data_IF_613005031651
#
_entry.id   IF_613005031651
#
_cell.length_a   1.000
_cell.length_b   1.000
_cell.length_c   1.000
_cell.angle_alpha   90.00
_cell.angle_beta   90.00
_cell.angle_gamma   90.00
#
_symmetry.space_group_name_H-M   'P 1'
#
loop_
_entity.id
_entity.type
_entity.pdbx_description
1 polymer ?
#
# COMPACT_ATOMS: atom_id res chain seq x y z
N UNK A 1 -9.55 18.78 3.80
CA UNK A 1 -9.60 19.28 2.68
C UNK A 1 -9.35 18.56 1.14
N UNK A 2 -10.23 18.98 0.21
CA UNK A 2 -10.13 17.97 -1.16
C UNK A 2 -9.32 18.35 -2.08
N UNK A 3 -8.04 17.84 -2.14
CA UNK A 3 -6.73 18.02 -2.40
C UNK A 3 -6.72 17.62 -4.11
N UNK A 4 -8.23 16.89 -4.20
CA UNK A 4 -7.66 15.89 -5.61
C UNK A 4 -8.03 17.16 -6.73
N UNK A 5 -6.65 17.70 -7.20
CA UNK A 5 -6.47 18.24 -8.42
C UNK A 5 -6.08 17.18 -9.50
N UNK A 6 -6.33 16.85 -10.48
CA UNK A 6 -5.59 16.32 -11.38
C UNK A 6 -4.59 16.51 -11.82
N UNK A 7 -3.47 15.74 -12.35
CA UNK A 7 -2.37 15.81 -12.19
C UNK A 7 -1.10 16.53 -11.37
N UNK A 8 -1.31 16.80 -10.22
CA UNK A 8 -0.76 16.89 -8.83
C UNK A 8 -0.87 16.13 -8.19
N UNK A 9 0.28 15.61 -7.28
CA UNK A 9 0.61 14.47 -6.59
C UNK A 9 0.67 14.94 -5.00
N UNK A 10 0.11 14.92 -4.40
CA UNK A 10 -0.03 15.50 -2.65
C UNK A 10 1.06 14.84 -2.09
N UNK A 11 2.07 15.38 -1.31
CA UNK A 11 3.63 14.47 -0.63
C UNK A 11 4.02 14.70 0.81
N UNK A 12 2.75 15.08 1.39
CA UNK A 12 2.99 15.79 2.79
C UNK A 12 1.93 17.25 2.43
N UNK A 13 2.83 17.24 4.11
CA UNK A 13 3.02 18.99 3.87
C UNK A 13 4.43 19.35 4.33
N UNK A 14 4.22 20.81 4.65
CA UNK A 14 5.65 21.46 4.90
C UNK A 14 5.67 21.68 6.30
N UNK A 15 6.73 21.54 6.86
CA UNK A 15 7.42 21.40 8.66
C UNK A 15 6.93 22.65 9.17
N UNK A 16 6.18 23.66 8.60
CA UNK A 16 6.23 24.89 9.21
C UNK A 16 4.65 24.71 10.68
N UNK A 17 4.07 25.84 11.01
CA UNK A 17 3.00 26.08 12.24
C UNK A 17 1.42 25.73 10.77
N UNK A 18 1.56 26.38 9.99
CA UNK A 18 0.90 26.54 8.63
C UNK A 18 0.49 24.87 8.09
N UNK A 19 1.77 24.45 8.20
CA UNK A 19 1.39 22.67 7.65
C UNK A 19 0.45 22.57 6.04
N UNK A 20 1.28 23.68 5.32
CA UNK A 20 0.77 23.79 3.77
C UNK A 20 1.42 22.57 3.16
N UNK A 21 0.10 22.14 2.87
CA UNK A 21 0.33 21.06 1.57
C UNK A 21 1.21 21.09 0.23
N UNK A 22 1.89 20.28 0.52
CA UNK A 22 2.92 20.49 -0.68
C UNK A 22 2.58 19.45 -1.74
N UNK A 23 1.82 19.87 -2.79
CA UNK A 23 1.34 19.45 -3.95
C UNK A 23 2.49 19.35 -5.14
N UNK A 24 3.03 17.96 -6.02
CA UNK A 24 4.01 18.05 -6.68
C UNK A 24 3.19 17.65 -8.17
N UNK A 25 3.99 18.46 -9.17
CA UNK A 25 3.32 18.42 -10.63
C UNK A 25 3.47 16.86 -11.02
N UNK A 26 2.60 16.14 -10.93
CA UNK A 26 3.17 14.73 -11.36
C UNK A 26 3.49 14.89 -13.33
N UNK A 27 3.44 15.59 -14.16
CA UNK A 27 3.94 15.62 -15.40
C UNK A 27 5.52 15.68 -15.11
N UNK A 28 6.17 16.27 -14.12
CA UNK A 28 7.42 16.38 -13.74
C UNK A 28 8.46 14.84 -13.52
N UNK A 29 7.70 13.82 -13.06
CA UNK A 29 7.75 12.52 -12.98
C UNK A 29 8.03 11.74 -14.63
N UNK A 30 7.61 12.55 -15.26
CA UNK A 30 7.83 11.74 -16.79
C UNK A 30 9.44 11.62 -16.96
N UNK A 31 10.52 12.68 -16.36
CA UNK A 31 11.62 12.78 -16.27
C UNK A 31 12.49 11.70 -15.73
N UNK A 32 11.40 10.93 -14.81
CA UNK A 32 12.16 9.95 -14.02
C UNK A 32 12.64 10.93 -12.53
N UNK A 33 12.16 10.03 -11.61
CA UNK A 33 12.71 10.60 -9.71
C UNK A 33 13.32 9.15 -9.63
N UNK A 34 14.31 9.87 -8.16
CA UNK A 34 15.07 8.99 -7.53
C UNK A 34 14.29 9.30 -5.98
N UNK A 35 14.44 8.43 -5.00
CA UNK A 35 13.64 9.08 -3.59
C UNK A 35 15.19 7.80 -3.10
N UNK A 36 16.07 8.96 -2.21
CA UNK A 36 17.62 8.63 -2.05
C UNK A 36 17.05 8.71 -0.15
N UNK A 37 17.95 8.09 0.85
CA UNK A 37 18.23 7.71 2.16
C UNK A 37 18.05 6.63 2.52
N UNK A 38 18.73 7.04 3.77
CA UNK A 38 18.69 5.41 5.54
C UNK A 38 17.89 4.74 5.30
N UNK A 39 17.81 3.32 5.48
CA UNK A 39 16.63 2.61 6.17
C UNK A 39 16.12 3.18 7.39
N UNK A 40 14.73 2.92 7.42
CA UNK A 40 13.78 4.03 8.24
C UNK A 40 13.68 5.20 8.13
N UNK A 41 14.57 5.85 6.86
CA UNK A 41 13.97 7.51 6.63
C UNK A 41 12.49 7.79 5.84
N UNK A 42 11.70 6.74 5.48
CA UNK A 42 10.76 6.71 5.08
C UNK A 42 10.55 6.96 3.35
N UNK A 43 11.76 6.19 2.84
CA UNK A 43 11.75 5.96 1.04
C UNK A 43 10.37 5.12 0.85
N UNK A 44 9.93 3.84 1.50
CA UNK A 44 9.35 3.45 0.86
C UNK A 44 8.19 3.96 1.04
N UNK A 45 7.53 5.01 2.10
CA UNK A 45 6.46 5.68 2.55
C UNK A 45 6.02 6.54 1.62
N UNK A 46 7.37 7.21 1.23
CA UNK A 46 7.22 8.17 0.17
C UNK A 46 6.78 7.10 -1.33
N UNK A 47 7.53 6.50 -1.90
CA UNK A 47 7.10 5.34 -2.56
C UNK A 47 5.62 5.27 -2.94
N UNK A 48 4.92 5.04 -1.65
CA UNK A 48 3.54 4.36 -0.99
C UNK A 48 2.76 5.61 -1.72
N UNK A 49 3.27 6.87 -1.01
CA UNK A 49 2.12 7.74 -1.10
C UNK A 49 2.38 8.51 -2.67
N UNK A 50 3.39 8.49 -3.41
CA UNK A 50 3.90 8.54 -5.10
C UNK A 50 2.76 7.69 -5.88
N UNK A 51 2.59 6.26 -5.74
CA UNK A 51 1.55 5.23 -6.21
C UNK A 51 0.36 5.33 -5.58
N UNK A 52 -0.08 5.46 -4.44
CA UNK A 52 -1.58 6.07 -4.13
C UNK A 52 -1.74 7.40 -5.05
N UNK A 53 -1.45 8.56 -5.12
CA UNK A 53 -1.93 9.59 -5.60
C UNK A 53 -1.46 9.45 -7.49
N UNK A 54 -1.03 8.45 -7.89
CA UNK A 54 -1.32 7.78 -9.26
C UNK A 54 -2.18 7.20 -9.34
N UNK A 55 -2.62 6.37 -8.46
CA UNK A 55 -3.65 5.30 -8.91
C UNK A 55 -5.47 6.50 -8.70
N UNK A 56 -5.35 7.55 -7.92
CA UNK A 56 -6.15 8.27 -7.49
C UNK A 56 -6.32 8.86 -8.65
N UNK A 57 -5.22 9.21 -9.38
CA UNK A 57 -5.29 10.03 -11.06
C UNK A 57 -5.75 8.97 -11.97
N UNK A 58 -5.76 7.48 -11.79
CA UNK A 58 -6.18 6.66 -12.62
C UNK A 58 -4.81 6.31 -13.55
N UNK A 59 -4.04 6.79 -13.29
CA UNK A 59 -2.36 6.45 -14.18
C UNK A 59 -2.13 4.92 -13.45
N UNK A 60 -1.70 3.53 -14.08
CA UNK A 60 -1.28 2.44 -14.13
C UNK A 60 -0.42 2.46 -13.43
N UNK A 61 0.18 1.76 -12.66
CA UNK A 61 1.43 1.52 -11.86
C UNK A 61 1.79 0.20 -11.93
N UNK A 62 3.46 0.21 -13.01
CA UNK A 62 3.55 -1.27 -12.71
C UNK A 62 5.05 -0.63 -11.46
N UNK A 63 4.95 -2.04 -10.38
CA UNK A 63 5.58 -1.71 -8.78
C UNK A 63 6.52 -2.96 -9.05
N UNK A 64 8.15 -2.60 -8.76
CA UNK A 64 9.19 -4.16 -9.06
C UNK A 64 9.60 -4.24 -7.31
N UNK A 65 8.94 -5.11 -6.58
CA UNK A 65 9.48 -4.83 -5.17
C UNK A 65 10.14 -5.80 -4.93
N UNK A 66 11.60 -5.62 -4.65
CA UNK A 66 12.64 -7.21 -4.44
C UNK A 66 12.28 -7.32 -2.89
N UNK A 67 11.98 -6.60 -1.75
CA UNK A 67 11.91 -6.70 -0.65
C UNK A 67 10.30 -7.53 -0.25
N UNK A 68 9.20 -7.38 -1.58
CA UNK A 68 8.03 -7.86 -0.54
C UNK A 68 6.94 -7.16 -0.04
N UNK A 69 7.46 -5.88 0.08
CA UNK A 69 6.50 -4.88 1.46
C UNK A 69 5.55 -4.64 0.66
N UNK A 70 5.87 -3.79 -0.72
CA UNK A 70 4.39 -2.75 -1.18
C UNK A 70 3.04 -3.87 -2.04
N UNK A 71 3.33 -5.66 -1.67
CA UNK A 71 2.18 -6.33 -1.66
C UNK A 71 1.57 -6.44 -0.38
N UNK A 72 1.45 -5.70 0.50
CA UNK A 72 0.91 -5.77 1.35
C UNK A 72 -0.35 -4.55 1.29
N UNK A 73 -0.41 -3.59 0.26
CA UNK A 73 -1.10 -2.34 -0.28
C UNK A 73 -2.20 -3.39 -0.68
N UNK A 74 -1.69 -4.79 -1.03
CA UNK A 74 -3.33 -5.44 -1.87
C UNK A 74 -3.83 -6.27 -0.74
N UNK A 75 -2.97 -6.19 0.35
CA UNK A 75 -4.16 -6.90 1.49
C UNK A 75 -5.05 -6.05 2.51
N UNK A 76 -5.12 -4.69 1.57
CA UNK A 76 -6.38 -3.81 2.38
C UNK A 76 -7.69 -4.36 2.30
N UNK A 77 -8.18 -5.09 3.13
CA UNK A 77 -9.87 -6.11 2.98
C UNK A 77 -10.79 -5.29 3.71
N UNK A 78 -11.75 -4.30 3.32
CA UNK A 78 -12.52 -3.31 4.13
C UNK A 78 -13.86 -4.23 5.19
N UNK A 79 -13.87 -5.86 4.65
CA UNK A 79 -14.41 -6.56 5.31
C UNK A 79 -14.12 -7.52 6.04
N UNK A 80 -12.44 -7.89 5.71
CA UNK A 80 -11.72 -8.85 6.16
C UNK A 80 -12.38 -9.85 6.05
N UNK A 81 -12.95 -10.74 5.07
CA UNK A 81 -13.62 -11.76 5.08
C UNK A 81 -12.47 -12.75 4.62
N UNK A 82 -12.53 -13.74 4.87
CA UNK A 82 -11.97 -15.41 4.50
C UNK A 82 -11.97 -15.42 2.81
N UNK A 83 -12.78 -15.39 2.09
CA UNK A 83 -12.97 -15.44 0.97
C UNK A 83 -11.67 -13.98 0.50
N UNK A 84 -11.70 -12.70 0.87
CA UNK A 84 -10.34 -11.98 0.51
C UNK A 84 -8.88 -12.60 0.89
N UNK A 85 -8.69 -13.24 1.93
CA UNK A 85 -7.55 -14.12 2.14
C UNK A 85 -6.96 -14.80 1.58
N UNK A 86 -7.93 -15.63 1.00
CA UNK A 86 -8.36 -16.85 -0.11
C UNK A 86 -7.18 -17.25 -0.82
N UNK A 87 -7.32 -16.35 -1.75
CA UNK A 87 -5.96 -16.07 -3.44
C UNK A 87 -4.83 -15.93 -2.82
N UNK A 88 -4.83 -15.65 -1.20
CA UNK A 88 -3.33 -15.10 -0.57
C UNK A 88 -2.40 -16.18 0.06
N UNK A 89 -3.37 -17.51 0.28
CA UNK A 89 -2.60 -18.27 1.37
C UNK A 89 -1.93 -19.36 0.55
N UNK A 90 -0.60 -19.38 1.00
CA UNK A 90 0.39 -20.47 0.52
C UNK A 90 -0.39 -22.05 0.80
N UNK A 91 -0.84 -22.52 0.16
CA UNK A 91 -1.24 -23.81 -0.45
C UNK A 91 -0.39 -24.71 0.92
N UNK A 92 1.34 -24.66 0.63
CA UNK A 92 2.00 -25.79 1.58
C UNK A 92 1.85 -25.15 3.09
N UNK A 93 1.52 -23.87 3.01
CA UNK A 93 1.16 -23.38 4.64
C UNK A 93 0.25 -24.50 5.64
N UNK A 94 -1.16 -24.14 4.59
CA UNK A 94 -1.97 -24.88 5.04
C UNK A 94 -2.10 -26.09 5.14
N UNK A 95 -1.38 -26.89 4.54
CA UNK A 95 -0.80 -28.34 4.56
C UNK A 95 -0.09 -28.78 5.78
N UNK A 96 0.85 -27.64 6.06
CA UNK A 96 1.94 -28.09 7.04
C UNK A 96 0.78 -27.33 8.50
N UNK A 97 -0.31 -26.96 8.66
CA UNK A 97 -0.92 -26.93 9.20
C UNK A 97 -1.98 -27.82 9.63
N UNK A 98 -1.85 -28.59 8.62
CA UNK A 98 -3.23 -29.79 8.55
C UNK A 98 -4.85 -29.55 8.55
N UNK A 99 -4.94 -28.45 7.47
CA UNK A 99 -5.64 -27.60 7.31
C UNK A 99 -5.88 -27.59 5.38
N UNK A 100 -7.50 -27.09 5.06
CA UNK A 100 -7.46 -26.55 4.16
C UNK A 100 -7.35 -25.32 3.65
N UNK A 101 -7.02 -24.68 2.54
CA UNK A 101 -6.81 -23.79 2.15
C UNK A 101 -7.76 -22.37 3.03
N UNK A 102 -9.29 -22.96 2.92
CA UNK A 102 -10.30 -22.22 3.18
C UNK A 102 -10.57 -21.89 4.46
N UNK A 103 -10.02 -23.18 5.04
CA UNK A 103 -9.81 -22.74 6.72
C UNK A 103 -9.24 -22.39 7.66
N UNK A 104 -7.65 -22.10 6.72
CA UNK A 104 -7.02 -21.55 6.70
C UNK A 104 -6.89 -20.06 6.32
N UNK A 105 -7.47 -19.59 5.40
CA UNK A 105 -8.13 -18.14 5.33
C UNK A 105 -8.79 -17.66 6.30
N UNK A 106 -10.18 -18.68 6.90
CA UNK A 106 -11.12 -18.39 8.07
C UNK A 106 -10.36 -17.71 9.31
N UNK A 107 -9.26 -18.95 9.79
CA UNK A 107 -8.52 -18.56 10.79
C UNK A 107 -7.45 -17.32 10.66
N UNK A 108 -6.81 -16.51 9.40
CA UNK A 108 -6.18 -15.68 8.91
C UNK A 108 -7.34 -14.60 9.00
N UNK A 109 -8.29 -14.83 8.64
CA UNK A 109 -9.25 -13.03 8.90
C UNK A 109 -9.79 -13.21 10.09
N UNK A 110 -9.61 -14.25 10.99
CA UNK A 110 -10.28 -14.35 11.82
C UNK A 110 -8.84 -13.77 13.40
N UNK A 111 -7.88 -13.73 12.59
CA UNK A 111 -6.87 -13.18 13.81
C UNK A 111 -6.91 -11.74 13.37
N UNK A 112 -6.90 -11.35 11.92
CA UNK A 112 -6.87 -10.10 11.94
C UNK A 112 -7.79 -9.18 12.51
N UNK A 113 -9.28 -9.69 12.31
CA UNK A 113 -9.99 -9.05 13.54
C UNK A 113 -9.97 -8.87 14.63
N UNK A 114 -9.32 -9.89 14.94
CA UNK A 114 -9.35 -9.52 16.37
C UNK A 114 -7.64 -8.81 16.92
N UNK A 115 -6.97 -8.50 15.95
CA UNK A 115 -6.00 -8.03 16.34
C UNK A 115 -6.06 -6.38 15.39
N UNK A 116 -6.86 -6.17 14.98
CA UNK A 116 -7.53 -4.64 14.58
C UNK A 116 -8.65 -4.16 16.04
N UNK A 117 -9.18 -5.11 17.01
CA UNK A 117 -10.06 -4.64 17.78
C UNK A 117 -9.34 -3.80 19.13
#
# INVERSE_FOLDING_TARGET
MDHDQLGTFYLGTELDEARTPVLYDSRDLTTHAVCLGMTGSGKTGLCLALIEEAILDGVPVIAIDPKGDLGNLLLTFPAVAASDFQPWVDPSAAERAGVTVEAYAETTAKRWRDGLA
#
